data_IF_985273327865
#
_entry.id   IF_985273327865
#
_cell.length_a   1.000
_cell.length_b   1.000
_cell.length_c   1.000
_cell.angle_alpha   90.00
_cell.angle_beta   90.00
_cell.angle_gamma   90.00
#
_symmetry.space_group_name_H-M   'P 1'
#
loop_
_entity.id
_entity.type
_entity.pdbx_description
1 polymer ?
#
# COMPACT_ATOMS: atom_id res chain seq x y z
N UNK A 1 5.15 -16.39 20.79
CA UNK A 1 3.87 -17.14 20.04
C UNK A 1 3.59 -15.61 18.99
N UNK A 2 3.49 -15.65 17.99
CA UNK A 2 3.03 -14.54 16.75
C UNK A 2 1.49 -14.47 16.41
N UNK A 3 0.89 -13.28 16.76
CA UNK A 3 -0.57 -13.36 16.92
C UNK A 3 -0.60 -12.27 15.62
N UNK A 4 -1.88 -12.24 15.37
CA UNK A 4 -2.31 -11.61 14.18
C UNK A 4 -3.84 -10.57 14.70
N UNK A 5 -4.05 -9.45 15.17
CA UNK A 5 -4.72 -8.73 15.45
C UNK A 5 -5.80 -8.07 14.54
N UNK A 6 -6.93 -7.96 13.94
CA UNK A 6 -7.40 -7.15 13.20
C UNK A 6 -7.83 -5.96 13.73
N UNK A 7 -7.69 -4.30 13.81
CA UNK A 7 -8.66 -3.02 14.30
C UNK A 7 -9.66 -2.61 13.86
N UNK A 8 -10.50 -2.52 13.96
CA UNK A 8 -11.61 -1.34 13.53
C UNK A 8 -11.87 -0.22 15.03
N UNK A 9 -11.99 1.00 13.86
CA UNK A 9 -12.71 2.19 14.84
C UNK A 9 -13.91 2.76 13.68
N UNK A 10 -15.07 3.22 13.82
CA UNK A 10 -15.95 4.27 13.18
C UNK A 10 -16.74 5.15 14.13
N UNK A 11 -16.11 5.56 15.70
CA UNK A 11 -16.49 6.60 16.40
C UNK A 11 -15.41 7.53 16.94
N UNK A 12 -15.83 8.49 17.07
CA UNK A 12 -14.92 9.49 17.17
C UNK A 12 -13.55 9.79 16.76
N UNK A 13 -12.48 10.40 17.26
CA UNK A 13 -11.39 10.27 16.24
C UNK A 13 -10.50 8.83 16.43
N UNK A 14 -10.91 8.36 15.22
CA UNK A 14 -10.64 6.44 14.57
C UNK A 14 -9.38 6.25 15.03
N UNK A 15 -8.33 7.12 14.44
CA UNK A 15 -7.07 6.97 13.93
C UNK A 15 -6.27 7.05 15.87
N UNK A 16 -6.46 7.98 16.18
CA UNK A 16 -6.07 8.09 17.98
C UNK A 16 -6.74 7.00 18.86
N UNK A 17 -8.01 6.67 18.28
CA UNK A 17 -8.35 5.27 19.06
C UNK A 17 -7.71 3.91 18.61
N UNK A 18 -7.61 3.59 17.20
CA UNK A 18 -6.68 2.60 17.20
C UNK A 18 -5.17 3.10 17.24
N UNK A 19 -4.24 3.82 17.14
CA UNK A 19 -3.27 3.91 18.31
C UNK A 19 -3.29 3.67 19.44
N UNK A 20 -3.82 4.18 19.98
CA UNK A 20 -3.77 4.28 21.47
C UNK A 20 -4.26 2.60 21.81
N UNK A 21 -4.98 1.92 21.39
CA UNK A 21 -5.21 0.20 21.10
C UNK A 21 -3.57 -0.56 20.78
N UNK A 22 -2.74 0.02 20.03
CA UNK A 22 -1.70 -0.37 19.72
C UNK A 22 -0.62 -0.32 20.72
N UNK A 23 -0.87 0.99 21.32
CA UNK A 23 0.05 1.14 22.35
C UNK A 23 -0.13 0.22 23.53
N UNK A 24 -1.56 0.83 23.91
CA UNK A 24 -1.73 -0.50 25.43
C UNK A 24 -1.78 -1.95 24.65
N UNK A 25 -1.45 -2.61 23.65
CA UNK A 25 -1.44 -4.07 23.21
C UNK A 25 0.31 -3.95 22.90
N UNK A 26 0.76 -3.16 23.08
CA UNK A 26 2.58 -3.21 23.00
C UNK A 26 3.14 -3.42 24.43
N UNK A 27 2.22 -2.33 25.41
CA UNK A 27 2.41 -2.54 26.65
C UNK A 27 2.13 -3.51 27.71
N UNK A 28 1.65 -4.91 26.95
CA UNK A 28 1.10 -6.12 27.82
C UNK A 28 2.63 -6.83 27.98
N UNK A 29 2.68 -7.23 29.13
CA UNK A 29 3.33 -8.33 29.72
C UNK A 29 4.04 -9.44 29.00
N UNK A 30 5.23 -9.54 28.82
CA UNK A 30 5.80 -10.26 27.87
C UNK A 30 5.39 -9.91 26.24
N UNK A 31 4.55 -8.79 25.69
CA UNK A 31 4.34 -9.05 24.62
C UNK A 31 5.53 -7.43 24.06
N UNK A 32 4.95 -7.75 22.65
CA UNK A 32 6.27 -6.65 21.83
C UNK A 32 5.27 -6.45 20.16
N UNK A 33 5.00 -5.46 19.58
CA UNK A 33 4.86 -5.21 18.26
C UNK A 33 5.94 -5.49 17.24
N UNK A 34 5.66 -6.11 16.44
CA UNK A 34 6.25 -6.78 15.45
C UNK A 34 5.85 -5.94 13.84
N UNK A 35 5.28 -5.73 13.68
CA UNK A 35 4.69 -4.93 12.36
C UNK A 35 3.35 -4.60 12.76
N UNK A 36 2.67 -3.18 11.68
CA UNK A 36 1.45 -3.01 11.52
C UNK A 36 1.13 -2.33 10.24
N UNK A 37 -0.29 -2.13 9.96
CA UNK A 37 -0.42 -1.89 8.27
C UNK A 37 -0.48 -0.13 8.56
N UNK A 38 -0.86 0.21 7.09
CA UNK A 38 -1.15 1.51 7.36
C UNK A 38 -2.86 1.28 7.47
N UNK A 39 -3.65 2.44 7.34
CA UNK A 39 -5.10 2.73 7.55
C UNK A 39 -6.17 2.33 6.12
N UNK A 40 -6.56 0.99 6.24
CA UNK A 40 -8.07 1.24 5.11
C UNK A 40 -9.53 1.56 5.56
N UNK A 41 -9.64 2.77 4.69
CA UNK A 41 -10.96 3.05 5.33
C UNK A 41 -11.93 2.52 4.50
N UNK A 42 -12.91 1.71 5.10
CA UNK A 42 -14.34 1.06 4.29
C UNK A 42 -15.35 1.10 5.16
N UNK A 43 -16.45 0.77 4.28
CA UNK A 43 -18.28 1.01 4.63
C UNK A 43 -18.12 0.16 5.70
N UNK A 44 -19.32 0.07 6.72
CA UNK A 44 -19.86 -0.24 7.80
C UNK A 44 -20.42 -1.61 7.23
N UNK A 45 -20.07 -2.68 7.68
CA UNK A 45 -20.77 -3.94 7.39
C UNK A 45 -22.61 -4.50 8.18
N UNK A 46 -23.67 -3.17 7.60
CA UNK A 46 -24.74 -3.47 8.22
C UNK A 46 -25.63 -4.93 7.67
N UNK A 47 -26.32 -4.92 8.91
CA UNK A 47 -27.61 -5.81 8.59
C UNK A 47 -28.55 -5.14 7.82
N UNK A 48 -29.39 -5.62 7.00
CA UNK A 48 -30.54 -4.42 6.33
C UNK A 48 -31.75 -3.70 6.96
N UNK A 49 -31.65 -4.12 8.46
CA UNK A 49 -32.50 -3.47 9.33
C UNK A 49 -32.00 -2.55 10.26
N UNK A 50 -30.43 -2.39 10.02
CA UNK A 50 -30.14 -1.19 10.81
C UNK A 50 -29.93 0.13 10.84
N UNK A 51 -30.20 0.93 11.85
CA UNK A 51 -30.43 2.13 11.83
C UNK A 51 -29.27 3.11 10.90
N UNK A 52 -29.89 3.98 9.98
CA UNK A 52 -29.73 4.44 9.23
C UNK A 52 -28.24 5.46 9.72
N UNK A 53 -28.39 5.70 11.09
CA UNK A 53 -27.38 6.64 11.50
C UNK A 53 -25.99 5.61 11.72
N UNK A 54 -25.99 4.11 12.17
CA UNK A 54 -25.07 3.27 12.23
C UNK A 54 -24.02 3.42 10.91
N UNK A 55 -24.19 3.62 9.39
CA UNK A 55 -23.61 3.75 8.57
C UNK A 55 -22.54 4.64 8.47
N UNK A 56 -21.50 4.10 8.95
CA UNK A 56 -20.36 4.84 9.69
C UNK A 56 -19.08 4.54 9.19
N UNK A 57 -18.56 4.77 8.04
CA UNK A 57 -17.37 4.40 7.35
C UNK A 57 -16.29 3.83 8.44
N UNK A 58 -15.14 2.60 8.87
CA UNK A 58 -14.64 2.09 9.27
C UNK A 58 -13.19 2.58 9.15
N UNK A 59 -12.28 3.03 9.74
CA UNK A 59 -10.51 2.98 9.56
C UNK A 59 -10.35 1.34 10.11
N UNK A 60 -9.70 0.74 9.55
CA UNK A 60 -9.15 -0.88 9.83
C UNK A 60 -7.33 -0.50 9.46
N UNK A 61 -7.10 -1.36 10.28
CA UNK A 61 -5.66 -1.80 10.48
C UNK A 61 -5.46 -3.27 10.86
N UNK A 62 -4.23 -3.59 10.68
CA UNK A 62 -3.74 -5.01 10.78
C UNK A 62 -2.28 -4.59 12.40
N UNK A 63 -2.49 -5.70 13.04
CA UNK A 63 -0.72 -5.73 13.51
C UNK A 63 -0.31 -7.39 14.15
N UNK A 64 0.91 -7.46 13.59
CA UNK A 64 1.64 -8.27 14.17
C UNK A 64 2.19 -8.30 15.68
N UNK A 65 1.83 -9.06 16.95
CA UNK A 65 2.57 -9.20 17.83
C UNK A 65 3.52 -10.04 18.00
N UNK A 66 4.38 -10.55 18.78
CA UNK A 66 4.96 -11.40 19.54
C UNK A 66 4.73 -11.52 21.45
N UNK A 67 4.39 -12.14 21.82
CA UNK A 67 3.37 -12.84 22.87
C UNK A 67 4.15 -14.22 23.78
N UNK A 68 4.07 -13.71 25.34
CA UNK A 68 4.14 -14.87 25.88
C UNK A 68 2.99 -15.48 26.52
N UNK A 69 1.18 -14.45 26.26
CA UNK A 69 0.07 -14.69 26.73
C UNK A 69 -0.29 -15.66 26.27
N UNK A 70 -1.35 -16.41 26.83
CA UNK A 70 -2.24 -17.75 26.56
C UNK A 70 -3.17 -16.96 25.36
N UNK A 71 -4.10 -17.49 24.47
CA UNK A 71 -5.10 -16.95 23.44
C UNK A 71 -5.83 -17.04 24.56
N UNK A 72 -6.85 -17.25 25.65
CA UNK A 72 -7.76 -16.69 26.71
C UNK A 72 -7.58 -15.90 27.72
N UNK A 73 -6.00 -15.15 27.83
CA UNK A 73 -5.48 -14.30 28.67
C UNK A 73 -5.40 -13.50 27.64
N UNK A 74 -4.75 -13.59 26.07
CA UNK A 74 -4.82 -12.25 25.40
C UNK A 74 -6.35 -11.66 25.24
N UNK A 75 -7.33 -12.61 25.05
CA UNK A 75 -8.62 -12.32 24.65
C UNK A 75 -9.29 -11.33 26.00
N UNK A 76 -8.67 -11.34 26.85
CA UNK A 76 -9.52 -10.85 28.44
C UNK A 76 -8.42 -9.02 28.31
N UNK A 77 -7.68 -9.54 27.93
CA UNK A 77 -6.34 -8.69 27.67
C UNK A 77 -6.86 -7.31 26.30
N UNK A 78 -7.24 -7.96 25.33
CA UNK A 78 -7.75 -7.23 24.10
C UNK A 78 -9.37 -6.24 24.40
N UNK A 79 -10.29 -7.44 25.03
CA UNK A 79 -11.93 -6.67 25.65
C UNK A 79 -11.58 -5.36 26.70
N UNK A 80 -10.42 -5.45 27.53
CA UNK A 80 -10.18 -4.85 29.09
C UNK A 80 -9.47 -3.34 28.10
N UNK A 81 -8.73 -3.35 27.26
CA UNK A 81 -8.45 -2.33 26.56
C UNK A 81 -9.19 -1.82 25.70
N UNK A 82 -10.18 -2.68 24.92
CA UNK A 82 -11.84 -1.99 23.94
C UNK A 82 -12.15 -0.96 25.19
N UNK A 83 -12.96 -1.77 26.70
CA UNK A 83 -13.56 -1.44 27.75
C UNK A 83 -12.89 0.12 28.29
N UNK A 84 -11.39 0.04 28.38
CA UNK A 84 -10.75 1.32 28.72
C UNK A 84 -10.60 2.56 27.60
N UNK A 85 -10.83 1.94 26.45
CA UNK A 85 -11.28 3.39 25.52
C UNK A 85 -12.28 3.82 24.94
N UNK A 86 -13.32 3.39 25.63
CA UNK A 86 -14.92 3.87 26.18
C UNK A 86 -15.48 3.05 24.79
N UNK A 87 -15.29 1.18 24.74
CA UNK A 87 -15.95 0.82 24.05
C UNK A 87 -17.13 0.48 24.81
N UNK A 88 -18.56 0.51 24.55
CA UNK A 88 -19.97 0.30 25.51
C UNK A 88 -20.15 -0.68 24.58
N UNK A 89 -20.75 -1.64 25.87
CA UNK A 89 -21.80 -2.80 24.64
C UNK A 89 -23.05 -2.71 24.68
N UNK A 90 -23.13 -2.31 23.18
CA UNK A 90 -24.41 -2.74 22.52
C UNK A 90 -24.70 -3.79 21.60
N UNK A 91 -25.91 -3.19 20.83
CA UNK A 91 -26.03 -4.12 19.25
C UNK A 91 -25.22 -4.58 18.84
N UNK A 92 -24.92 -5.69 17.81
CA UNK A 92 -24.33 -6.22 17.06
C UNK A 92 -24.34 -5.56 16.05
N UNK A 93 -23.50 -4.82 14.96
CA UNK A 93 -23.42 -4.29 14.15
C UNK A 93 -23.38 -2.42 14.50
N UNK A 94 -23.56 -2.23 15.61
CA UNK A 94 -23.26 -0.73 16.05
C UNK A 94 -22.34 -0.02 16.13
N UNK A 95 -21.88 1.41 15.82
CA UNK A 95 -20.77 1.92 15.78
C UNK A 95 -20.01 1.82 16.84
N UNK A 96 -18.65 1.82 17.32
CA UNK A 96 -18.34 1.58 18.31
C UNK A 96 -16.33 2.68 18.00
N UNK A 97 -15.89 2.82 19.15
CA UNK A 97 -14.81 3.12 19.70
C UNK A 97 -13.86 2.82 18.57
N UNK A 98 -13.75 1.31 19.41
CA UNK A 98 -12.52 0.41 18.98
C UNK A 98 -12.92 -0.75 18.65
N UNK A 99 -12.30 -1.61 17.87
CA UNK A 99 -12.47 -3.24 18.16
C UNK A 99 -11.34 -3.70 17.62
N UNK A 100 -11.12 -4.88 18.62
CA UNK A 100 -9.95 -5.34 18.39
C UNK A 100 -9.68 -6.88 18.45
N UNK A 101 -9.87 -7.40 17.16
CA UNK A 101 -10.22 -9.43 16.95
C UNK A 101 -9.19 -9.94 16.70
N UNK A 102 -8.86 -10.65 17.53
CA UNK A 102 -7.99 -12.14 17.12
C UNK A 102 -8.24 -12.57 16.29
N UNK A 103 -7.42 -12.60 15.32
CA UNK A 103 -7.18 -13.01 14.16
C UNK A 103 -6.83 -14.49 13.68
N UNK A 104 -5.20 -14.41 13.97
CA UNK A 104 -5.07 -16.06 14.48
C UNK A 104 -4.04 -15.85 15.32
N UNK A 105 -3.37 -17.35 15.90
CA UNK A 105 -2.78 -17.63 17.02
C UNK A 105 -1.86 -18.56 16.33
N UNK A 106 -0.26 -18.02 16.20
CA UNK A 106 0.87 -19.18 15.50
C UNK A 106 -0.44 -19.99 14.60
N UNK A 107 0.02 -21.23 14.60
CA UNK A 107 -0.58 -22.27 13.73
C UNK A 107 -2.21 -22.78 14.31
N UNK A 108 -2.09 -22.32 15.52
CA UNK A 108 -3.32 -22.67 16.23
C UNK A 108 -4.54 -22.86 15.91
N UNK A 109 -5.51 -23.98 15.66
CA UNK A 109 -6.87 -23.76 15.72
C UNK A 109 -7.62 -23.80 16.95
N UNK A 110 -8.27 -23.25 17.44
CA UNK A 110 -8.77 -22.86 18.69
C UNK A 110 -10.90 -22.66 18.71
N UNK A 111 -11.27 -23.72 18.95
CA UNK A 111 -12.75 -23.60 19.01
C UNK A 111 -13.81 -24.33 20.22
N UNK A 112 -13.79 -22.91 21.00
CA UNK A 112 -14.38 -23.10 22.38
C UNK A 112 -15.33 -21.40 22.87
N UNK A 113 -16.57 -21.78 23.19
CA UNK A 113 -17.62 -21.14 23.65
C UNK A 113 -17.39 -19.42 23.37
N UNK A 114 -15.82 -19.05 24.18
CA UNK A 114 -15.13 -17.78 24.27
C UNK A 114 -14.29 -17.05 23.39
N UNK A 115 -13.95 -18.02 22.46
CA UNK A 115 -12.55 -18.09 21.42
C UNK A 115 -12.98 -18.47 20.45
N UNK A 116 -13.04 -18.54 18.70
CA UNK A 116 -12.94 -19.00 18.06
C UNK A 116 -11.61 -18.43 16.79
N UNK A 117 -10.37 -19.36 17.33
CA UNK A 117 -9.15 -19.53 15.70
C UNK A 117 -8.77 -20.09 15.15
N UNK A 118 -8.72 -19.76 13.93
CA UNK A 118 -8.71 -18.42 13.04
C UNK A 118 -9.84 -17.40 13.51
N UNK A 119 -10.24 -16.28 13.67
CA UNK A 119 -11.71 -15.72 13.44
C UNK A 119 -12.52 -15.95 12.31
N UNK A 120 -13.38 -16.40 12.60
CA UNK A 120 -15.11 -16.94 11.95
C UNK A 120 -14.63 -15.78 10.31
N UNK A 121 -14.57 -14.74 10.30
CA UNK A 121 -14.74 -13.63 9.17
C UNK A 121 -13.28 -13.36 8.50
N UNK A 122 -12.14 -13.85 9.18
CA UNK A 122 -10.84 -13.38 8.69
C UNK A 122 -10.62 -14.07 7.15
N UNK A 123 -11.39 -14.90 6.67
CA UNK A 123 -10.98 -15.28 5.25
C UNK A 123 -11.43 -14.76 4.07
N UNK A 124 -12.76 -13.80 4.79
CA UNK A 124 -14.28 -13.62 3.75
C UNK A 124 -14.50 -11.77 3.98
N UNK A 125 -13.51 -11.17 5.03
CA UNK A 125 -13.58 -9.63 5.05
C UNK A 125 -12.10 -8.97 4.13
N UNK A 126 -12.77 -7.90 2.95
CA UNK A 126 -11.55 -7.84 2.97
C UNK A 126 -10.81 -6.32 3.53
N UNK A 127 -11.64 -5.65 4.65
CA UNK A 127 -11.20 -4.96 5.44
C UNK A 127 -10.71 -5.56 6.47
N UNK A 128 -10.17 -6.76 6.69
CA UNK A 128 -9.64 -7.90 7.44
C UNK A 128 -8.06 -8.09 6.65
N UNK A 129 -8.69 -8.46 5.57
CA UNK A 129 -7.45 -9.57 4.39
C UNK A 129 -6.67 -8.30 3.83
N UNK A 130 -6.97 -6.90 3.34
CA UNK A 130 -6.00 -5.92 2.94
C UNK A 130 -5.17 -5.35 3.87
N UNK A 131 -5.54 -4.86 4.91
CA UNK A 131 -4.20 -4.43 6.34
C UNK A 131 -3.13 -5.49 6.27
N UNK A 132 -3.92 -6.90 6.52
CA UNK A 132 -3.29 -8.28 6.62
C UNK A 132 -1.88 -8.37 5.50
N UNK A 133 -2.53 -8.62 4.92
CA UNK A 133 -1.96 -8.32 3.28
C UNK A 133 -0.30 -7.43 2.90
N UNK A 134 -0.78 -6.16 3.54
CA UNK A 134 0.55 -5.43 3.44
C UNK A 134 1.42 -6.26 4.64
N UNK A 135 1.36 -6.39 5.56
CA UNK A 135 1.94 -6.82 6.37
C UNK A 135 2.58 -8.47 6.54
N UNK A 136 1.76 -9.27 6.12
CA UNK A 136 2.27 -10.83 6.05
C UNK A 136 1.89 -11.19 4.94
N UNK A 137 1.75 -10.81 3.63
CA UNK A 137 1.42 -11.69 2.59
C UNK A 137 1.47 -12.76 2.06
N UNK A 138 2.94 -13.18 2.38
CA UNK A 138 2.70 -14.70 2.22
C UNK A 138 2.23 -16.13 3.69
N UNK A 139 1.90 -15.08 4.90
CA UNK A 139 1.74 -16.06 5.92
C UNK A 139 -0.02 -17.06 5.51
N UNK A 140 0.60 -18.50 5.81
CA UNK A 140 -0.83 -19.58 5.53
C UNK A 140 -1.66 -19.13 6.98
N UNK A 141 -3.26 -18.74 7.08
CA UNK A 141 -3.83 -19.20 8.35
C UNK A 141 -4.38 -20.65 8.33
N UNK A 142 -4.58 -20.85 9.56
CA UNK A 142 -4.38 -22.80 9.98
C UNK A 142 -5.71 -23.13 9.01
N UNK A 143 -6.31 -23.91 8.70
CA UNK A 143 -7.21 -24.52 7.90
C UNK A 143 -7.71 -23.91 6.05
N UNK A 144 -6.15 -23.55 6.13
CA UNK A 144 -6.01 -23.09 4.22
C UNK A 144 -4.62 -23.12 3.78
N UNK A 145 -4.62 -23.89 2.62
CA UNK A 145 -3.13 -24.00 2.08
C UNK A 145 -2.49 -22.23 1.31
N UNK A 146 -3.89 -21.42 1.15
CA UNK A 146 -3.59 -20.14 0.43
C UNK A 146 -3.19 -19.06 1.28
N UNK A 147 -2.04 -18.56 1.23
CA UNK A 147 -1.91 -17.28 1.63
C UNK A 147 -2.38 -15.94 2.01
N UNK A 148 -2.54 -15.49 2.69
CA UNK A 148 -3.32 -13.77 3.23
C UNK A 148 -3.44 -13.16 2.01
N UNK A 149 -2.47 -12.79 1.05
CA UNK A 149 -2.42 -12.45 -0.29
C UNK A 149 -3.08 -13.21 -1.47
N UNK A 150 -3.00 -13.98 -1.64
CA UNK A 150 -4.34 -14.83 -1.91
C UNK A 150 -5.64 -14.87 -1.70
N UNK A 151 -5.91 -15.39 -0.61
CA UNK A 151 -7.55 -14.81 0.15
C UNK A 151 -7.42 -13.77 -0.32
N UNK A 152 -6.91 -12.53 0.12
CA UNK A 152 -7.51 -11.30 -0.58
C UNK A 152 -7.91 -11.29 -1.58
N UNK A 153 -7.23 -12.03 -2.69
CA UNK A 153 -7.33 -11.61 -4.27
C UNK A 153 -8.38 -12.86 -4.84
N UNK A 154 -9.45 -12.97 -3.91
CA UNK A 154 -10.70 -14.11 -4.10
C UNK A 154 -12.09 -13.34 -3.50
N UNK A 155 -11.71 -11.92 -2.83
CA UNK A 155 -13.14 -11.37 -2.56
C UNK A 155 -13.05 -10.64 -3.70
N UNK A 156 -14.49 -10.53 -3.80
CA UNK A 156 -14.89 -9.49 -4.87
C UNK A 156 -14.50 -7.97 -4.23
N UNK A 157 -15.23 -8.10 -3.17
CA UNK A 157 -14.77 -6.32 -2.50
C UNK A 157 -12.99 -5.68 -2.28
N UNK A 158 -12.87 -5.10 -3.10
CA UNK A 158 -11.76 -4.59 -3.18
C UNK A 158 -11.14 -3.85 -2.42
N UNK A 159 -9.85 -3.78 -1.68
CA UNK A 159 -9.57 -2.33 -0.78
C UNK A 159 -8.01 -2.24 -1.38
N UNK A 160 -8.27 -1.61 -2.19
CA UNK A 160 -6.68 -0.90 -2.49
C UNK A 160 -6.01 -0.06 -1.90
N UNK A 161 -4.70 -0.13 -1.38
CA UNK A 161 -4.16 0.98 -0.88
C UNK A 161 -3.32 2.03 -2.15
N UNK A 162 -3.68 3.23 -1.50
CA UNK A 162 -3.46 4.35 -1.86
C UNK A 162 -1.93 5.25 -2.24
N UNK A 163 -1.19 5.11 -3.28
CA UNK A 163 0.21 5.60 -3.34
C UNK A 163 0.13 6.88 -3.88
N UNK A 164 0.47 7.85 -2.57
CA UNK A 164 0.22 9.53 -3.78
C UNK A 164 1.59 9.12 -4.36
N UNK A 165 1.51 10.69 -5.59
CA UNK A 165 2.98 10.45 -5.96
C UNK A 165 3.38 12.23 -5.49
N UNK A 166 5.01 12.44 -5.17
CA UNK A 166 5.32 13.49 -4.57
C UNK A 166 6.70 13.89 -5.22
N UNK A 167 6.50 14.56 -6.35
CA UNK A 167 7.21 15.04 -7.60
C UNK A 167 8.68 15.84 -7.11
N UNK A 168 9.96 15.84 -6.90
CA UNK A 168 10.81 16.86 -6.22
C UNK A 168 11.93 17.86 -7.44
N UNK A 169 11.07 17.90 -8.37
CA UNK A 169 11.82 18.11 -9.83
C UNK A 169 11.53 19.82 -10.25
N UNK A 170 12.54 20.41 -10.21
CA UNK A 170 12.51 21.60 -11.10
C UNK A 170 11.47 21.63 -12.36
N UNK A 171 10.77 20.66 -12.79
CA UNK A 171 9.95 20.92 -13.85
C UNK A 171 8.67 20.85 -13.08
N UNK A 172 8.54 20.44 -11.66
CA UNK A 172 7.36 20.29 -11.17
C UNK A 172 7.01 21.75 -10.19
N UNK A 173 8.07 22.71 -10.50
CA UNK A 173 7.55 24.08 -10.42
C UNK A 173 6.99 24.91 -11.79
N UNK A 174 6.87 24.39 -12.69
CA UNK A 174 5.96 24.83 -13.54
C UNK A 174 4.49 24.64 -13.49
N UNK A 175 4.10 23.78 -12.22
CA UNK A 175 3.20 23.68 -12.34
C UNK A 175 2.36 24.00 -11.18
N UNK A 176 3.27 25.41 -10.65
CA UNK A 176 2.74 26.18 -9.31
C UNK A 176 3.55 25.57 -7.95
N UNK A 177 4.33 24.95 -7.95
CA UNK A 177 4.70 24.55 -6.32
C UNK A 177 6.25 23.92 -6.22
N UNK A 178 6.61 24.16 -5.53
CA UNK A 178 7.85 23.57 -4.59
C UNK A 178 6.87 22.91 -3.35
N UNK A 179 7.48 21.85 -3.51
CA UNK A 179 6.66 20.55 -2.03
C UNK A 179 6.57 21.80 -0.73
N UNK A 180 7.64 22.63 -0.68
CA UNK A 180 7.28 23.22 0.56
C UNK A 180 7.77 24.57 0.04
N UNK A 181 6.92 25.30 0.06
CA UNK A 181 6.34 27.14 0.04
C UNK A 181 6.76 27.59 1.37
N UNK A 182 7.44 28.16 1.41
CA UNK A 182 8.34 28.78 3.37
C UNK A 182 8.08 27.73 3.72
N UNK A 183 8.86 26.81 3.69
CA UNK A 183 8.71 25.91 4.58
C UNK A 183 7.36 24.48 4.84
N UNK A 184 5.87 24.96 4.51
CA UNK A 184 4.70 24.66 4.44
C UNK A 184 4.91 23.23 3.35
N UNK A 185 4.12 22.97 2.55
CA UNK A 185 3.51 21.87 1.95
C UNK A 185 1.83 22.70 1.43
N UNK A 186 1.96 22.42 0.29
CA UNK A 186 0.60 23.23 -0.41
C UNK A 186 -0.72 22.00 0.19
N UNK A 187 -2.21 22.98 0.45
CA UNK A 187 -3.01 22.26 0.55
C UNK A 187 -3.30 20.91 -0.30
N UNK A 188 -2.94 21.19 -1.44
CA UNK A 188 -2.95 19.87 -2.39
C UNK A 188 -1.74 18.88 -1.97
N UNK A 189 -1.05 18.81 -1.46
CA UNK A 189 0.05 18.16 -0.87
C UNK A 189 -0.47 17.97 0.44
N UNK A 190 -0.77 18.10 1.13
CA UNK A 190 -1.04 17.56 2.59
C UNK A 190 -2.60 16.83 1.83
N UNK A 191 -3.08 16.60 1.19
CA UNK A 191 -4.06 15.42 0.60
C UNK A 191 -3.35 14.64 0.37
N UNK A 192 -2.40 14.62 -0.06
CA UNK A 192 -1.37 13.29 -0.63
C UNK A 192 -0.96 12.39 1.03
N UNK A 193 -0.92 13.35 1.79
CA UNK A 193 -0.51 12.65 3.25
C UNK A 193 -2.28 11.32 4.17
N UNK A 194 -3.12 11.57 3.11
CA UNK A 194 -4.22 10.90 3.94
C UNK A 194 -4.34 9.15 2.83
N UNK A 195 -2.93 9.06 2.21
CA UNK A 195 -2.52 8.16 1.40
C UNK A 195 -2.34 6.79 2.36
N UNK A 196 -2.32 5.46 1.62
CA UNK A 196 -1.61 4.27 2.53
C UNK A 196 0.35 4.40 2.33
N UNK A 197 0.00 5.41 1.24
CA UNK A 197 1.92 5.41 0.80
C UNK A 197 1.76 6.73 0.13
N UNK A 198 3.03 7.11 0.40
CA UNK A 198 3.62 8.57 -0.39
C UNK A 198 4.77 8.06 -1.02
N UNK A 199 5.09 8.23 -2.26
CA UNK A 199 6.03 7.84 -3.25
C UNK A 199 7.16 9.42 -3.59
N UNK A 200 7.97 9.45 -3.03
CA UNK A 200 8.72 11.08 -3.50
C UNK A 200 10.49 10.47 -4.42
N UNK A 201 9.82 11.14 -5.14
CA UNK A 201 11.18 11.24 -6.49
C UNK A 201 11.64 12.96 -6.48
N UNK A 202 12.77 12.58 -6.52
CA UNK A 202 13.56 13.93 -6.77
C UNK A 202 14.14 13.89 -8.26
N UNK A 203 13.67 12.80 -8.67
CA UNK A 203 14.58 12.71 -10.14
C UNK A 203 13.21 13.00 -10.91
N UNK A 204 13.50 12.96 -12.46
CA UNK A 204 11.96 12.93 -13.72
C UNK A 204 12.60 11.83 -13.90
N UNK A 205 11.58 11.14 -14.81
CA UNK A 205 12.02 9.92 -15.49
C UNK A 205 11.22 9.84 -16.71
N UNK A 206 10.69 11.29 -17.37
CA UNK A 206 9.90 11.91 -18.20
C UNK A 206 10.33 11.65 -19.56
N UNK A 207 9.83 11.49 -20.74
CA UNK A 207 11.11 11.47 -21.63
C UNK A 207 11.98 12.80 -21.75
N UNK A 208 12.96 12.88 -22.33
CA UNK A 208 13.67 13.98 -22.76
C UNK A 208 14.56 14.28 -21.26
N UNK A 209 14.30 13.49 -20.25
CA UNK A 209 14.84 14.13 -18.78
C UNK A 209 16.05 13.88 -18.53
N UNK A 210 16.76 15.14 -18.12
CA UNK A 210 18.47 14.79 -17.81
C UNK A 210 18.83 14.08 -16.13
N UNK A 211 19.54 13.34 -16.71
CA UNK A 211 20.18 12.46 -15.07
C UNK A 211 21.03 13.43 -14.29
N UNK A 212 20.23 13.02 -13.44
CA UNK A 212 20.91 14.01 -11.87
C UNK A 212 21.34 13.01 -11.05
N UNK A 213 23.22 13.79 -10.45
CA UNK A 213 23.36 12.95 -9.85
C UNK A 213 22.95 13.00 -8.27
N UNK A 214 23.39 12.12 -7.54
CA UNK A 214 23.02 11.76 -6.26
C UNK A 214 22.76 13.27 -5.10
N UNK A 215 23.66 13.12 -5.66
CA UNK A 215 23.77 14.50 -4.34
C UNK A 215 22.94 15.88 -4.62
N UNK A 216 22.13 16.18 -5.58
CA UNK A 216 21.27 16.69 -6.56
C UNK A 216 20.00 16.25 -6.25
N UNK A 217 19.92 15.04 -6.06
CA UNK A 217 18.52 14.17 -5.99
C UNK A 217 18.05 14.42 -4.55
N UNK A 218 19.61 14.00 -4.08
CA UNK A 218 19.37 13.90 -2.08
C UNK A 218 18.55 15.66 -1.71
N UNK A 219 19.33 16.52 -2.27
CA UNK A 219 19.07 17.67 -1.57
C UNK A 219 17.37 18.22 -2.19
N UNK A 220 17.13 17.23 -3.09
CA UNK A 220 15.34 17.68 -2.94
C UNK A 220 14.71 17.01 -2.44
N UNK A 221 15.04 15.71 -1.94
CA UNK A 221 14.40 14.76 -1.11
C UNK A 221 14.54 14.82 0.29
N UNK A 222 15.81 15.25 0.73
CA UNK A 222 15.87 15.30 2.18
C UNK A 222 14.66 16.58 2.83
N UNK A 223 14.22 17.43 2.58
CA UNK A 223 13.54 18.34 3.11
C UNK A 223 12.27 18.00 3.07
N UNK A 224 11.82 17.39 2.58
CA UNK A 224 10.31 16.15 2.47
C UNK A 224 10.51 15.42 3.32
N UNK A 225 11.27 14.44 3.05
CA UNK A 225 11.71 13.12 4.35
C UNK A 225 11.47 14.02 5.77
N UNK A 226 12.08 15.08 5.87
CA UNK A 226 12.58 15.67 7.30
C UNK A 226 11.18 16.34 7.62
N UNK A 227 10.23 16.42 7.28
CA UNK A 227 8.82 17.61 6.96
C UNK A 227 7.91 16.26 7.99
N UNK A 228 8.42 15.32 6.93
CA UNK A 228 7.26 14.23 7.18
C UNK A 228 7.82 13.62 8.83
N UNK A 229 8.67 13.47 8.96
CA UNK A 229 9.15 12.71 10.13
C UNK A 229 8.69 13.80 11.22
N UNK A 230 8.80 14.66 10.93
CA UNK A 230 8.37 16.07 11.97
C UNK A 230 6.62 15.31 12.12
N UNK A 231 5.89 15.94 10.88
CA UNK A 231 4.66 15.94 10.99
C UNK A 231 3.89 14.70 11.48
N UNK A 232 4.33 13.29 11.03
CA UNK A 232 4.10 12.29 11.78
C UNK A 232 4.90 11.69 13.12
N UNK A 233 5.48 13.25 13.63
CA UNK A 233 6.31 12.46 15.05
C UNK A 233 5.29 12.13 15.78
N UNK A 234 5.71 11.15 16.56
CA UNK A 234 4.84 9.86 17.46
C UNK A 234 3.63 9.08 17.30
N UNK A 235 3.66 9.40 15.29
CA UNK A 235 2.06 8.92 15.12
C UNK A 235 2.44 7.14 14.70
N UNK A 236 1.82 6.58 15.23
CA UNK A 236 2.15 5.07 14.36
C UNK A 236 1.05 4.56 13.44
N UNK A 237 0.28 5.09 12.80
CA UNK A 237 -0.84 4.75 12.00
C UNK A 237 -0.39 6.03 11.03
N UNK A 238 0.43 5.85 10.34
CA UNK A 238 1.15 7.07 9.59
C UNK A 238 1.61 6.31 7.89
N UNK A 239 1.26 7.14 6.72
CA UNK A 239 1.61 6.44 5.29
C UNK A 239 2.86 6.16 5.49
N UNK A 240 3.25 4.92 4.77
CA UNK A 240 4.39 4.36 4.68
C UNK A 240 5.31 5.27 3.84
N UNK A 241 6.14 5.38 3.78
CA UNK A 241 7.05 6.34 2.67
C UNK A 241 8.07 5.83 1.87
N UNK A 242 8.06 5.89 1.01
CA UNK A 242 8.50 5.79 -0.56
C UNK A 242 9.14 6.41 -1.17
N UNK A 243 10.72 6.09 -1.64
CA UNK A 243 11.49 6.63 -2.08
C UNK A 243 11.72 5.69 -4.00
N UNK A 244 11.71 6.89 -4.82
CA UNK A 244 11.41 7.01 -6.18
C UNK A 244 12.98 7.15 -6.41
N UNK A 245 13.66 6.21 -6.66
CA UNK A 245 15.12 6.61 -7.01
C UNK A 245 15.98 5.20 -7.81
N UNK A 246 16.71 5.45 -8.48
CA UNK A 246 17.71 4.64 -8.94
C UNK A 246 19.00 4.80 -8.68
N UNK A 247 19.24 5.67 -8.10
CA UNK A 247 20.68 5.99 -7.39
C UNK A 247 20.67 5.15 -5.66
N UNK A 248 21.68 4.12 -5.49
CA UNK A 248 22.72 3.62 -4.18
C UNK A 248 22.61 4.39 -3.05
N UNK A 249 22.93 4.98 -3.51
CA UNK A 249 23.76 6.66 -2.93
C UNK A 249 22.53 7.45 -2.10
N UNK A 250 21.60 7.71 -3.01
CA UNK A 250 20.45 8.10 -2.43
C UNK A 250 19.28 7.20 -1.91
N UNK A 251 19.70 6.06 -2.29
CA UNK A 251 18.47 4.80 -1.41
C UNK A 251 19.11 4.23 0.00
N UNK A 252 20.01 4.22 0.05
CA UNK A 252 21.06 4.00 1.07
C UNK A 252 20.83 5.48 2.37
N UNK A 253 20.73 6.20 2.12
CA UNK A 253 20.16 7.60 3.16
C UNK A 253 18.94 7.65 3.31
N UNK A 254 18.08 7.46 2.03
CA UNK A 254 16.30 7.33 2.42
C UNK A 254 16.14 6.17 3.70
N UNK A 255 16.66 5.26 3.16
CA UNK A 255 16.38 3.81 4.20
C UNK A 255 17.51 3.93 5.86
N UNK A 256 18.12 5.20 5.76
CA UNK A 256 18.72 5.18 7.11
C UNK A 256 17.55 6.81 7.52
N UNK A 257 16.68 7.35 6.81
CA UNK A 257 16.30 8.47 7.25
C UNK A 257 14.53 7.87 7.25
N UNK A 258 14.20 6.20 7.29
CA UNK A 258 13.25 5.69 7.93
C UNK A 258 12.34 5.54 7.19
N UNK A 259 12.86 5.39 5.31
CA UNK A 259 11.64 5.39 4.52
C UNK A 259 11.82 3.33 4.65
N UNK A 260 10.29 3.24 4.43
CA UNK A 260 9.92 1.93 4.19
C UNK A 260 9.99 1.09 2.66
N UNK A 261 9.73 1.68 1.65
CA UNK A 261 10.07 1.50 0.55
C UNK A 261 11.14 1.72 -0.63
N UNK A 262 11.87 1.17 -1.67
CA UNK A 262 12.20 2.08 -2.53
C UNK A 262 11.99 1.27 -3.42
N UNK A 263 11.46 2.42 -4.36
CA UNK A 263 10.71 2.54 -6.15
C UNK A 263 11.94 2.34 -6.55
N UNK A 264 12.26 1.67 -7.98
CA UNK A 264 13.55 1.85 -8.77
C UNK A 264 12.75 1.52 -9.66
N UNK A 265 12.77 2.78 -10.99
CA UNK A 265 12.24 2.49 -11.75
C UNK A 265 12.98 1.91 -13.16
N UNK A 266 14.46 1.72 -12.33
CA UNK A 266 15.31 0.83 -13.44
C UNK A 266 15.17 -0.25 -13.31
N UNK A 267 14.00 -1.11 -12.46
CA UNK A 267 13.98 -2.89 -12.57
C UNK A 267 15.67 -3.23 -11.79
N UNK A 268 16.07 -2.30 -10.67
CA UNK A 268 16.96 -2.69 -9.55
C UNK A 268 18.44 -3.17 -10.88
N UNK A 269 18.43 -2.78 -11.79
CA UNK A 269 19.83 -2.86 -12.84
C UNK A 269 21.19 -2.83 -12.05
N UNK A 270 20.96 -1.65 -11.33
CA UNK A 270 22.06 -1.48 -10.31
C UNK A 270 22.27 -2.39 -9.18
N UNK A 271 23.38 -3.67 -9.22
CA UNK A 271 24.06 -4.52 -8.11
C UNK A 271 24.14 -3.84 -6.97
N UNK A 272 24.64 -2.74 -6.88
CA UNK A 272 25.04 -2.33 -5.23
C UNK A 272 23.52 -1.77 -4.80
N UNK A 273 22.37 -1.58 -5.27
CA UNK A 273 21.40 -1.13 -4.96
C UNK A 273 20.46 -2.21 -4.16
N UNK A 274 21.19 -3.48 -5.07
CA UNK A 274 20.40 -5.06 -4.55
C UNK A 274 20.91 -5.34 -3.16
N UNK A 275 22.18 -4.99 -3.10
CA UNK A 275 23.17 -5.30 -1.84
C UNK A 275 22.79 -4.53 -0.73
N UNK A 276 22.39 -3.13 -0.54
CA UNK A 276 21.93 -2.20 0.08
C UNK A 276 20.42 -2.97 0.74
N UNK A 277 19.64 -3.22 -0.47
CA UNK A 277 18.32 -3.65 0.15
C UNK A 277 18.40 -5.12 0.52
N UNK A 278 18.92 -5.95 0.44
CA UNK A 278 19.55 -7.25 0.93
C UNK A 278 19.79 -7.03 2.33
N UNK A 279 20.85 -6.15 3.09
CA UNK A 279 20.85 -5.32 4.34
C UNK A 279 19.64 -4.87 5.04
N UNK A 280 18.70 -4.44 4.26
CA UNK A 280 17.80 -3.48 4.86
C UNK A 280 16.21 -4.46 5.28
N UNK A 281 15.25 -3.79 5.99
CA UNK A 281 14.11 -4.18 5.87
C UNK A 281 12.74 -3.87 5.24
N UNK A 282 13.73 -2.82 4.01
CA UNK A 282 12.08 -2.25 3.36
C UNK A 282 11.83 -3.10 2.21
N UNK A 283 10.71 -2.84 1.94
CA UNK A 283 10.20 -3.75 0.88
C UNK A 283 10.53 -2.44 -0.53
N UNK A 284 10.76 -3.42 -1.29
CA UNK A 284 10.82 -2.99 -2.91
C UNK A 284 9.76 -2.77 -4.46
N UNK A 285 9.84 -1.94 -4.86
CA UNK A 285 9.18 -1.88 -6.27
C UNK A 285 9.94 -2.25 -7.48
N UNK A 286 10.00 -3.69 -7.73
CA UNK A 286 10.24 -3.67 -9.17
C UNK A 286 9.36 -3.63 -9.96
N UNK A 287 9.68 -2.55 -11.39
CA UNK A 287 9.53 -1.92 -12.29
C UNK A 287 10.13 -2.57 -13.49
N UNK A 288 9.10 -3.02 -14.77
CA UNK A 288 9.63 -3.52 -16.04
C UNK A 288 9.77 -1.83 -16.51
N UNK A 289 11.13 -1.62 -17.01
CA UNK A 289 11.26 -1.11 -18.35
C UNK A 289 11.98 -1.69 -19.26
N UNK A 290 11.50 -0.79 -20.63
CA UNK A 290 13.01 -0.68 -21.92
C UNK A 290 14.01 0.20 -21.89
N UNK A 291 13.51 1.07 -21.18
CA UNK A 291 14.38 2.34 -20.55
C UNK A 291 14.23 3.33 -19.89
N UNK A 292 15.41 3.82 -18.84
CA UNK A 292 15.15 5.12 -18.22
C UNK A 292 15.87 6.05 -18.58
N UNK A 293 15.55 7.35 -18.83
CA UNK A 293 14.31 8.03 -19.21
C UNK A 293 12.96 7.34 -19.77
N UNK A 294 12.03 7.13 -19.91
CA UNK A 294 11.33 6.38 -20.94
C UNK A 294 11.50 7.17 -22.15
N UNK A 295 11.69 6.32 -23.39
CA UNK A 295 11.37 6.43 -24.78
C UNK A 295 10.57 6.07 -25.49
N UNK A 296 9.25 7.19 -25.95
CA UNK A 296 8.56 6.62 -26.80
C UNK A 296 8.48 5.89 -28.14
N UNK A 297 9.83 5.84 -28.59
CA UNK A 297 10.29 5.00 -29.66
C UNK A 297 10.99 3.80 -29.40
N UNK A 298 11.35 3.16 -28.47
CA UNK A 298 11.64 1.92 -27.81
C UNK A 298 10.16 1.22 -26.77
N UNK A 299 9.95 0.47 -27.91
CA UNK A 299 8.74 0.02 -26.77
C UNK A 299 8.78 -1.65 -27.72
N UNK A 300 8.41 -2.28 -26.64
CA UNK A 300 7.67 -3.96 -26.87
C UNK A 300 7.24 -3.94 -29.15
N UNK A 301 7.88 -5.10 -29.35
CA UNK A 301 7.27 -5.36 -30.26
C UNK A 301 5.89 -5.66 -30.31
N UNK A 302 5.37 -5.13 -31.64
CA UNK A 302 4.13 -5.08 -31.92
C UNK A 302 3.16 -5.94 -32.25
N UNK A 303 4.04 -7.23 -32.31
CA UNK A 303 3.32 -8.29 -32.43
C UNK A 303 3.51 -9.44 -31.30
N UNK A 304 4.24 -9.22 -30.71
CA UNK A 304 4.52 -9.57 -29.07
C UNK A 304 2.87 -10.04 -28.03
N UNK A 305 2.93 -10.35 -27.45
CA UNK A 305 2.32 -10.78 -26.09
C UNK A 305 2.52 -10.07 -24.75
N UNK A 306 2.19 -8.79 -24.46
CA UNK A 306 2.94 -7.99 -23.66
C UNK A 306 2.97 -8.95 -22.16
N UNK A 307 2.27 -9.55 -21.88
CA UNK A 307 2.01 -9.98 -20.63
C UNK A 307 3.16 -11.55 -20.03
N UNK A 308 3.17 -11.81 -21.33
CA UNK A 308 4.34 -13.23 -21.74
C UNK A 308 5.76 -12.47 -21.36
N UNK A 309 6.30 -11.53 -22.20
CA UNK A 309 7.08 -10.65 -21.96
C UNK A 309 7.11 -10.05 -20.38
N UNK A 310 6.32 -9.46 -19.69
CA UNK A 310 6.46 -9.32 -18.45
C UNK A 310 6.75 -10.44 -17.30
N UNK A 311 5.82 -11.44 -17.89
CA UNK A 311 5.99 -13.14 -16.85
C UNK A 311 7.51 -13.16 -17.13
N UNK A 312 8.02 -13.71 -17.87
CA UNK A 312 9.54 -13.82 -18.44
C UNK A 312 10.47 -13.07 -17.97
N UNK A 313 10.68 -11.33 -17.84
CA UNK A 313 11.16 -10.64 -17.35
C UNK A 313 11.18 -10.66 -15.35
N UNK A 314 9.71 -10.67 -15.08
CA UNK A 314 9.80 -10.56 -13.82
C UNK A 314 10.12 -11.95 -13.28
N UNK A 315 10.37 -13.42 -13.78
CA UNK A 315 10.48 -14.49 -13.23
C UNK A 315 11.81 -14.36 -13.36
N UNK A 316 12.78 -14.02 -14.15
CA UNK A 316 14.08 -13.81 -14.45
C UNK A 316 14.45 -12.64 -12.74
N UNK A 317 14.14 -11.93 -12.59
CA UNK A 317 14.42 -10.61 -11.65
C UNK A 317 14.05 -11.30 -10.33
N UNK A 318 13.25 -12.22 -9.93
CA UNK A 318 12.49 -12.04 -8.87
C UNK A 318 13.58 -13.26 -8.14
N UNK A 319 14.13 -14.20 -9.38
CA UNK A 319 14.67 -14.95 -9.19
C UNK A 319 16.04 -14.38 -8.17
N UNK A 320 17.41 -13.37 -9.15
CA UNK A 320 18.00 -12.76 -8.87
C UNK A 320 17.95 -11.81 -7.47
N UNK A 321 16.80 -11.71 -7.16
CA UNK A 321 16.30 -10.86 -5.97
C UNK A 321 16.48 -12.02 -4.59
N UNK A 322 16.00 -12.78 -4.74
CA UNK A 322 16.08 -14.12 -4.17
C UNK A 322 16.78 -14.92 -3.77
N UNK A 323 18.03 -14.93 -4.95
CA UNK A 323 19.49 -15.15 -4.54
C UNK A 323 20.71 -14.65 -3.66
N UNK A 324 19.67 -13.22 -3.98
CA UNK A 324 20.80 -12.12 -3.08
C UNK A 324 19.86 -12.21 -1.54
N UNK A 325 18.92 -12.83 -1.30
CA UNK A 325 18.28 -12.83 -0.29
C UNK A 325 17.24 -12.01 0.24
N UNK A 326 16.29 -11.54 -0.70
CA UNK A 326 15.90 -10.51 -0.51
C UNK A 326 14.42 -11.37 -0.61
N UNK A 327 13.69 -11.43 0.31
CA UNK A 327 12.20 -12.37 0.53
C UNK A 327 10.84 -12.08 -0.69
N UNK A 328 10.37 -12.72 -1.09
CA UNK A 328 9.58 -12.54 -2.30
C UNK A 328 8.11 -11.43 -1.56
N UNK A 329 7.98 -11.78 -0.43
CA UNK A 329 7.17 -10.60 0.59
C UNK A 329 7.24 -9.67 0.43
N UNK A 330 8.81 -9.01 0.52
CA UNK A 330 9.10 -7.84 0.79
C UNK A 330 9.32 -7.13 -1.14
N UNK A 331 8.93 -7.57 -1.95
CA UNK A 331 8.70 -7.69 -3.55
C UNK A 331 7.67 -6.93 -3.88
N UNK A 332 7.37 -6.13 -4.34
CA UNK A 332 5.97 -5.40 -4.80
C UNK A 332 6.15 -5.17 -6.55
N UNK A 333 5.57 -5.54 -7.47
CA UNK A 333 5.97 -5.35 -8.87
C UNK A 333 4.90 -4.64 -9.55
N UNK A 334 5.70 -4.02 -10.57
CA UNK A 334 4.65 -2.84 -11.18
C UNK A 334 4.95 -3.25 -12.57
N UNK A 335 3.81 -3.40 -13.46
CA UNK A 335 4.46 -3.70 -14.99
C UNK A 335 5.04 -2.76 -15.64
N UNK A 336 5.12 -1.11 -15.02
CA UNK A 336 5.89 0.28 -15.81
C UNK A 336 4.61 0.26 -16.91
N UNK A 337 3.68 0.46 -17.07
CA UNK A 337 2.90 1.63 -18.24
C UNK A 337 3.23 2.91 -18.15
N UNK A 338 3.80 2.86 -19.57
CA UNK A 338 4.44 3.88 -20.40
C UNK A 338 5.76 3.98 -20.46
N UNK A 339 6.81 2.86 -19.80
CA UNK A 339 8.02 2.47 -20.22
C UNK A 339 8.07 1.70 -21.21
N UNK A 340 8.27 1.63 -22.36
CA UNK A 340 8.55 0.88 -23.10
C UNK A 340 7.76 -0.13 -23.93
N UNK A 341 5.98 0.34 -23.35
CA UNK A 341 5.28 0.01 -24.10
C UNK A 341 4.08 1.00 -25.01
N UNK A 342 3.51 0.44 -26.26
CA UNK A 342 2.68 1.15 -26.44
C UNK A 342 1.29 1.72 -25.57
N UNK A 343 0.72 2.35 -26.38
CA UNK A 343 -0.67 2.63 -25.94
C UNK A 343 -1.94 1.54 -26.11
N UNK A 344 -2.20 1.22 -26.84
CA UNK A 344 -2.48 -0.45 -26.81
C UNK A 344 -1.99 -1.84 -25.87
N UNK A 345 -0.80 -1.84 -26.07
CA UNK A 345 -0.14 -2.82 -25.20
C UNK A 345 -0.45 -2.18 -23.57
N UNK A 346 -0.41 -1.23 -22.74
CA UNK A 346 -0.49 -0.79 -21.98
C UNK A 346 -2.47 -0.75 -21.40
N UNK A 347 -2.88 -0.65 -22.38
CA UNK A 347 -4.55 -1.18 -22.58
C UNK A 347 -4.62 -2.78 -22.02
N UNK A 348 -3.99 -3.80 -22.62
CA UNK A 348 -4.06 -4.96 -22.68
C UNK A 348 -3.27 -5.08 -21.32
N UNK A 349 -2.34 -5.08 -20.66
CA UNK A 349 -1.62 -5.04 -19.74
C UNK A 349 -2.69 -4.81 -18.84
N UNK A 350 -3.89 -3.73 -18.74
CA UNK A 350 -4.24 -3.14 -17.57
C UNK A 350 -5.62 -4.24 -17.68
N UNK A 351 -6.22 -4.16 -18.31
CA UNK A 351 -7.05 -5.48 -18.49
C UNK A 351 -6.92 -6.74 -18.14
N UNK A 352 -5.87 -7.19 -18.62
CA UNK A 352 -4.82 -8.21 -18.31
C UNK A 352 -4.27 -8.43 -16.67
N UNK A 353 -4.71 -7.51 -16.22
CA UNK A 353 -3.65 -7.41 -14.97
C UNK A 353 -3.45 -8.26 -13.71
N UNK A 354 -4.51 -9.32 -13.87
CA UNK A 354 -5.20 -10.55 -12.74
C UNK A 354 -4.00 -11.36 -13.44
N UNK A 355 -3.20 -11.29 -14.15
CA UNK A 355 -2.16 -12.84 -14.89
C UNK A 355 -0.55 -12.08 -14.10
N UNK A 356 -0.60 -11.02 -12.93
CA UNK A 356 0.58 -10.74 -12.70
C UNK A 356 0.55 -11.00 -11.46
N UNK A 357 -1.04 -11.71 -10.72
CA UNK A 357 -0.93 -12.33 -9.99
C UNK A 357 -0.21 -13.71 -9.46
N UNK A 358 0.15 -13.99 -10.37
CA UNK A 358 0.90 -15.77 -10.50
C UNK A 358 2.00 -15.88 -9.99
N UNK A 359 2.72 -14.23 -9.61
CA UNK A 359 4.01 -14.52 -8.88
C UNK A 359 3.87 -14.16 -7.12
N UNK A 360 2.99 -14.07 -6.51
CA UNK A 360 2.57 -14.03 -5.43
C UNK A 360 3.57 -12.97 -4.72
N UNK A 361 3.43 -12.11 -5.15
CA UNK A 361 3.61 -10.19 -5.04
C UNK A 361 3.00 -9.49 -5.09
N UNK A 362 2.54 -8.77 -3.89
CA UNK A 362 1.91 -7.38 -3.94
C UNK A 362 2.10 -7.12 -5.23
N UNK A 363 1.42 -6.30 -6.07
CA UNK A 363 0.59 -5.59 -7.47
C UNK A 363 0.67 -4.40 -7.25
N UNK A 364 1.55 -3.54 -8.32
CA UNK A 364 1.52 -2.05 -8.28
C UNK A 364 1.03 -1.69 -9.78
N UNK A 365 0.36 0.06 -9.55
CA UNK A 365 0.24 0.33 -11.35
C UNK A 365 0.63 1.41 -11.00
N UNK A 366 1.11 2.15 -11.72
CA UNK A 366 2.03 3.94 -11.85
C UNK A 366 1.06 3.76 -13.21
N UNK A 367 -0.28 4.24 -13.25
CA UNK A 367 -0.67 4.58 -14.55
C UNK A 367 -1.45 5.88 -15.09
N UNK A 368 -1.10 6.45 -13.55
CA UNK A 368 -2.04 7.82 -13.23
C UNK A 368 -1.36 9.00 -14.48
N UNK A 369 -2.19 9.76 -15.15
CA UNK A 369 -2.03 11.02 -16.07
C UNK A 369 -1.30 10.18 -17.41
N UNK A 370 -0.74 9.04 -17.73
CA UNK A 370 0.49 8.60 -18.54
C UNK A 370 -0.47 8.74 -19.78
N UNK A 371 0.26 8.88 -21.11
CA UNK A 371 -0.16 8.95 -22.57
C UNK A 371 -0.81 8.24 -23.37
N UNK A 372 -0.60 6.72 -22.56
CA UNK A 372 -1.95 6.01 -23.03
C UNK A 372 -3.40 6.60 -23.32
N UNK A 373 -3.52 7.05 -22.18
CA UNK A 373 -5.33 7.90 -21.88
C UNK A 373 -5.46 8.84 -23.29
N UNK A 374 -4.34 9.74 -23.97
CA UNK A 374 -4.80 10.20 -24.67
C UNK A 374 -5.31 9.67 -26.05
N UNK A 375 -5.08 8.81 -26.52
CA UNK A 375 -5.75 7.75 -27.39
C UNK A 375 -7.13 7.82 -27.21
N UNK A 376 -7.89 8.21 -25.92
CA UNK A 376 -8.97 7.81 -25.53
C UNK A 376 -10.03 9.42 -25.89
N UNK A 377 -8.98 10.38 -24.69
CA UNK A 377 -9.99 11.14 -24.70
C UNK A 377 -9.23 12.24 -24.72
N UNK A 378 -7.98 12.43 -25.39
CA UNK A 378 -6.79 13.40 -25.97
C UNK A 378 -7.22 14.44 -25.10
N UNK A 379 -6.97 14.81 -23.99
CA UNK A 379 -6.87 15.83 -23.27
C UNK A 379 -5.14 15.49 -22.34
N UNK A 380 -5.07 17.29 -22.33
CA UNK A 380 -3.18 17.00 -21.26
C UNK A 380 -3.51 16.23 -20.48
N UNK A 381 -2.19 15.89 -20.02
CA UNK A 381 -1.64 15.32 -19.26
C UNK A 381 -2.35 15.83 -17.64
N UNK A 382 -2.04 17.22 -17.45
CA UNK A 382 -2.86 17.78 -15.84
C UNK A 382 -4.52 17.48 -15.79
N UNK A 383 -5.04 17.53 -16.90
CA UNK A 383 -6.45 17.26 -16.82
C UNK A 383 -7.27 15.72 -16.91
N UNK A 384 -6.02 14.92 -16.98
CA UNK A 384 -6.31 13.04 -16.98
C UNK A 384 -7.14 12.47 -15.75
N UNK A 385 -7.18 13.28 -14.52
CA UNK A 385 -7.67 12.66 -13.08
C UNK A 385 -8.91 12.01 -13.24
N UNK A 386 -10.19 12.27 -14.05
CA UNK A 386 -11.09 11.64 -14.37
C UNK A 386 -10.65 10.68 -15.13
N UNK A 387 -10.03 10.43 -15.97
CA UNK A 387 -9.89 8.74 -17.04
C UNK A 387 -8.75 7.96 -15.59
N UNK A 388 -8.17 8.82 -14.99
CA UNK A 388 -6.87 8.14 -14.31
C UNK A 388 -8.00 7.27 -13.09
N UNK A 389 -8.72 8.38 -12.93
CA UNK A 389 -9.70 7.31 -11.63
C UNK A 389 -11.10 6.14 -12.28
N UNK A 390 -11.00 6.10 -13.21
CA UNK A 390 -11.92 5.36 -14.23
C UNK A 390 -11.26 3.60 -14.40
N UNK A 391 -10.06 4.11 -14.74
CA UNK A 391 -8.76 2.98 -14.89
C UNK A 391 -8.27 2.32 -13.32
N UNK A 392 -8.44 3.43 -12.44
CA UNK A 392 -8.19 2.87 -11.00
C UNK A 392 -9.09 1.87 -10.18
N UNK A 393 -10.39 2.03 -10.73
CA UNK A 393 -11.49 1.21 -10.26
C UNK A 393 -11.36 0.11 -11.02
N UNK A 394 -11.16 0.08 -12.20
CA UNK A 394 -10.47 -1.13 -13.00
C UNK A 394 -9.69 -2.26 -12.47
N UNK A 395 -8.58 -1.09 -12.48
CA UNK A 395 -7.55 -2.02 -11.58
C UNK A 395 -7.87 -2.90 -10.48
N UNK A 396 -8.64 -2.02 -9.41
CA UNK A 396 -8.83 -2.25 -8.67
C UNK A 396 -9.99 -3.78 -8.28
N UNK A 397 -11.07 -3.21 -8.99
CA UNK A 397 -11.75 -4.74 -9.38
C UNK A 397 -11.48 -6.17 -9.79
N UNK A 398 -9.90 -5.81 -10.53
CA UNK A 398 -8.85 -6.71 -11.21
C UNK A 398 -8.05 -7.64 -9.73
N UNK A 399 -8.06 -6.72 -8.59
CA UNK A 399 -7.19 -7.31 -7.38
C UNK A 399 -6.15 -6.74 -7.32
N UNK A 400 -5.75 -5.97 -8.01
CA UNK A 400 -4.55 -5.24 -7.73
C UNK A 400 -4.17 -4.70 -6.46
N UNK A 401 -3.26 -4.15 -5.69
CA UNK A 401 -3.31 -4.01 -4.51
C UNK A 401 -3.04 -2.82 -4.20
N UNK A 402 -1.94 -2.07 -5.60
CA UNK A 402 -1.58 -0.48 -4.55
C UNK A 402 -1.34 0.52 -6.06
N UNK A 403 -1.98 1.76 -6.02
CA UNK A 403 -2.49 2.40 -6.57
C UNK A 403 -1.83 3.67 -6.61
N UNK A 404 -0.86 4.18 -7.47
CA UNK A 404 -0.01 4.90 -7.77
C UNK A 404 -0.91 6.27 -8.57
N UNK A 405 -0.92 7.12 -7.72
CA UNK A 405 -2.18 8.50 -8.12
C UNK A 405 -1.34 9.78 -7.90
N UNK A 406 -1.81 10.64 -8.88
CA UNK A 406 -1.22 12.15 -8.40
C UNK A 406 -2.67 12.83 -8.13
N UNK A 407 -3.88 12.57 -7.86
CA UNK A 407 -5.48 13.35 -7.46
C UNK A 407 -5.72 11.87 -6.36
N UNK A 408 -4.87 11.90 -5.24
CA UNK A 408 -5.61 10.86 -4.22
C UNK A 408 -6.37 11.23 -3.80
N UNK A 409 -6.93 12.82 -3.44
CA UNK A 409 -8.54 13.28 -2.53
C UNK A 409 -9.74 12.06 -3.67
N UNK A 410 -9.27 12.91 -5.22
CA UNK A 410 -10.21 12.46 -5.73
C UNK A 410 -10.64 10.72 -6.51
N UNK A 411 -9.09 10.33 -6.13
CA UNK A 411 -9.67 8.81 -5.84
C UNK A 411 -10.25 8.48 -5.09
N UNK A 412 -10.26 8.60 -3.38
CA UNK A 412 -10.79 8.50 -1.78
C UNK A 412 -12.38 8.77 -2.07
N UNK A 413 -12.57 10.11 -2.77
CA UNK A 413 -14.07 10.38 -2.90
C UNK A 413 -14.65 9.47 -3.45
N UNK A 414 -13.94 9.08 -5.14
CA UNK A 414 -14.65 8.28 -6.06
C UNK A 414 -14.76 7.05 -5.21
N UNK A 415 -14.04 6.39 -4.62
CA UNK A 415 -13.64 4.95 -4.21
C UNK A 415 -14.89 4.99 -2.96
N UNK A 416 -15.39 5.63 -2.00
CA UNK A 416 -16.75 5.62 -1.04
C UNK A 416 -17.78 5.44 -1.58
N UNK A 417 -17.86 6.20 -3.02
CA UNK A 417 -19.22 6.27 -3.67
C UNK A 417 -19.03 4.78 -4.10
N UNK A 418 -18.18 4.52 -4.96
CA UNK A 418 -17.71 3.23 -5.67
C UNK A 418 -18.10 1.81 -4.87
N UNK A 419 -17.78 2.03 -4.05
CA UNK A 419 -18.17 0.27 -2.85
C UNK A 419 -19.62 0.84 -2.52
N UNK A 420 -20.12 1.78 -2.87
CA UNK A 420 -21.77 1.83 -2.12
C UNK A 420 -22.32 1.06 -3.42
N UNK A 421 -21.89 1.67 -4.26
CA UNK A 421 -22.80 1.69 -5.74
C UNK A 421 -22.97 0.41 -6.72
N UNK A 422 -21.52 -0.40 -6.42
CA UNK A 422 -20.84 -1.34 -7.36
C UNK A 422 -20.85 -2.72 -6.65
#
# INVERSE_FOLDING_TARGET
>A
MTVLLGLGSNLGDRCDNMEKAIEALAGLPGTSLRRWSTVYESNALLAADSPPMWDKPFLNAAVELSTSLKPLDLLAATQAIEKRLGRVEGERWAPRTIDVDLLAYDDETITTPELVVPHVGVRERAFVLAPLAEIVPSRRLPGTSETVLQLKRRIDDSLPAWMGVVNVTPDSFSDGGRWLKDDKPTTAQLELLDGNYIDIGGESTRPGAVDVDSETEWRRVAPVLEYLDQHFSGRLLRPKISIDTRSPTTAARAIEAGVSIVNDVSGFANRAMIEILAGSRCDLVLMHNLSVPADPSNVLPHDCDPLAVLRSWFGEHLEILERAGIARERVIIDPGIGFGKSAIQSLEIIDRARELMEFDCRVLFGHSRKSYLESMTKVPPSERDPETVAVSANLARRGVEILRVHALDLHRRFWRVYQRTA
#
